data_IF_076376171668
#
_entry.id   IF_076376171668
#
_cell.length_a   1.000
_cell.length_b   1.000
_cell.length_c   1.000
_cell.angle_alpha   90.00
_cell.angle_beta   90.00
_cell.angle_gamma   90.00
#
_symmetry.space_group_name_H-M   'P 1'
#
loop_
_entity.id
_entity.type
_entity.pdbx_description
1 polymer ?
#
# COMPACT_ATOMS: atom_id res chain seq x y z
N UNK A 1 72.68 40.51 53.53
CA UNK A 1 71.16 40.79 54.28
C UNK A 1 70.34 40.85 53.14
N UNK A 2 69.04 40.15 53.64
CA UNK A 2 68.10 40.16 53.22
C UNK A 2 67.43 40.29 51.32
N UNK A 3 67.42 39.04 50.91
CA UNK A 3 67.12 38.66 49.71
C UNK A 3 65.42 38.82 49.40
N UNK A 4 64.72 39.11 48.97
CA UNK A 4 63.20 39.17 48.17
C UNK A 4 63.37 38.71 46.86
N UNK A 5 63.37 37.51 46.91
CA UNK A 5 62.42 36.39 45.96
C UNK A 5 61.37 36.45 45.52
N UNK A 6 60.83 37.54 44.30
CA UNK A 6 59.32 37.41 44.11
C UNK A 6 58.99 36.54 43.27
N UNK A 7 58.52 35.31 43.43
CA UNK A 7 58.01 34.28 42.74
C UNK A 7 56.88 34.89 41.75
N UNK A 8 57.00 35.09 40.90
CA UNK A 8 56.07 34.90 39.90
C UNK A 8 55.53 33.91 39.52
N UNK A 9 54.29 33.86 40.01
CA UNK A 9 53.50 32.00 39.27
C UNK A 9 52.63 32.40 37.97
N UNK A 10 53.29 31.87 36.59
CA UNK A 10 52.85 31.90 35.69
C UNK A 10 51.41 30.61 35.65
N UNK A 11 49.93 31.72 36.01
CA UNK A 11 49.13 30.65 35.76
C UNK A 11 49.03 30.56 34.50
N UNK A 12 49.12 28.95 33.65
CA UNK A 12 48.99 29.11 32.49
C UNK A 12 47.54 28.62 31.90
N UNK A 13 46.30 29.31 31.72
CA UNK A 13 45.33 28.93 31.21
C UNK A 13 45.28 27.97 30.15
N UNK A 14 44.72 26.91 30.54
CA UNK A 14 44.49 25.76 29.41
C UNK A 14 42.95 25.45 28.89
N UNK A 15 43.15 26.58 27.77
CA UNK A 15 41.41 26.52 27.79
C UNK A 15 41.46 24.98 26.59
N UNK A 16 40.67 24.24 27.43
CA UNK A 16 40.22 23.26 26.60
C UNK A 16 38.69 23.29 25.84
N UNK A 17 39.73 23.55 24.39
CA UNK A 17 38.27 23.63 23.88
C UNK A 17 37.36 22.07 23.83
N UNK A 18 36.19 22.15 24.27
CA UNK A 18 35.41 21.03 24.29
C UNK A 18 34.98 20.92 22.71
N UNK A 19 35.04 20.42 21.93
CA UNK A 19 34.68 20.18 20.60
C UNK A 19 33.72 19.10 21.25
N UNK A 20 32.51 20.09 21.34
CA UNK A 20 31.46 19.23 21.44
C UNK A 20 31.44 18.19 19.81
N UNK A 21 30.97 16.89 20.23
CA UNK A 21 30.81 16.30 18.62
C UNK A 21 29.18 16.71 17.76
N UNK A 22 29.39 17.39 17.10
CA UNK A 22 28.30 17.77 16.01
C UNK A 22 27.30 16.80 16.26
N UNK A 23 25.99 17.32 16.70
CA UNK A 23 25.36 16.07 16.62
C UNK A 23 24.80 16.27 14.56
N UNK A 24 24.93 15.56 14.10
CA UNK A 24 24.57 15.45 13.02
C UNK A 24 23.46 15.78 13.08
N UNK A 25 22.91 17.13 12.47
CA UNK A 25 21.28 17.07 12.27
C UNK A 25 20.72 16.15 11.41
N UNK A 26 19.37 15.50 12.06
CA UNK A 26 19.03 14.71 11.08
C UNK A 26 18.22 15.16 9.77
N UNK A 27 18.75 14.26 8.59
CA UNK A 27 18.20 14.88 7.30
C UNK A 27 16.77 15.24 7.49
N UNK A 28 16.05 16.45 6.66
CA UNK A 28 14.70 16.55 6.67
C UNK A 28 14.54 15.88 5.42
N UNK A 29 15.38 15.04 4.74
CA UNK A 29 15.30 14.37 3.39
C UNK A 29 15.40 12.77 3.79
N UNK A 30 15.12 11.67 4.96
CA UNK A 30 16.18 10.83 5.05
C UNK A 30 15.66 10.05 4.10
N UNK A 31 14.22 9.34 3.39
CA UNK A 31 13.92 8.39 2.74
C UNK A 31 14.63 9.15 1.06
N UNK A 32 14.58 10.14 1.04
CA UNK A 32 15.06 10.72 -0.26
C UNK A 32 16.39 10.57 -0.75
N UNK A 33 17.16 11.23 0.64
CA UNK A 33 19.01 10.90 0.63
C UNK A 33 19.21 9.62 0.02
N UNK A 34 18.69 8.60 1.44
CA UNK A 34 18.92 7.04 1.18
C UNK A 34 18.51 6.15 -0.08
N UNK A 35 17.46 6.80 -1.19
CA UNK A 35 17.57 6.34 -2.17
C UNK A 35 18.40 7.43 -3.63
N UNK A 36 18.98 8.48 -2.98
CA UNK A 36 20.03 8.61 -4.09
C UNK A 36 21.11 8.20 -3.37
N UNK A 37 21.80 7.90 -2.86
CA UNK A 37 23.11 7.09 -2.35
C UNK A 37 22.67 5.59 -3.00
N UNK A 38 21.82 5.05 -2.55
CA UNK A 38 21.73 3.59 -2.74
C UNK A 38 21.53 3.41 -4.21
N UNK A 39 20.90 4.22 -4.29
CA UNK A 39 19.91 3.91 -6.14
C UNK A 39 19.29 3.32 -6.07
N UNK A 40 17.92 2.66 -4.91
CA UNK A 40 17.71 1.53 -4.75
C UNK A 40 16.19 2.52 -3.86
N UNK A 41 14.70 2.31 -4.76
CA UNK A 41 13.42 2.14 -4.17
C UNK A 41 12.79 1.16 -3.38
N UNK A 42 12.70 1.08 -2.29
CA UNK A 42 12.17 -0.22 -1.64
C UNK A 42 10.27 0.21 -1.47
N UNK A 43 9.18 -0.84 -2.16
CA UNK A 43 8.34 -0.85 -2.51
C UNK A 43 7.74 -1.75 -1.15
N UNK A 44 6.48 -1.52 -0.75
CA UNK A 44 5.96 -2.76 0.26
C UNK A 44 4.79 -3.18 -0.92
N UNK A 45 4.48 -4.55 -0.80
CA UNK A 45 3.10 -4.93 -1.70
C UNK A 45 2.63 -6.36 -1.31
N UNK A 46 1.61 -6.03 -1.09
CA UNK A 46 0.88 -7.78 -0.61
C UNK A 46 1.52 -8.97 -1.78
N UNK A 47 1.38 -8.87 -2.90
CA UNK A 47 2.01 -9.85 -3.91
C UNK A 47 0.84 -10.57 -4.22
N UNK A 48 -0.87 -10.33 -3.65
CA UNK A 48 -1.99 -10.93 -3.67
C UNK A 48 -2.91 -10.47 -4.69
N UNK A 49 -2.70 -9.60 -4.79
CA UNK A 49 -4.02 -8.22 -5.32
C UNK A 49 -4.02 -8.16 -7.05
N UNK A 50 -4.10 -9.45 -7.79
CA UNK A 50 -4.59 -8.95 -8.94
C UNK A 50 -5.93 -7.87 -9.27
N UNK A 51 -5.78 -7.03 -10.14
CA UNK A 51 -4.85 -6.94 -11.21
C UNK A 51 -3.97 -5.72 -10.51
N UNK A 52 -3.65 -5.43 -9.74
CA UNK A 52 -2.94 -4.30 -8.83
C UNK A 52 -1.37 -4.56 -8.71
N UNK A 53 -0.95 -6.14 -8.19
CA UNK A 53 0.03 -6.31 -7.81
C UNK A 53 -0.04 -7.56 -7.58
N UNK A 54 0.59 -8.95 -8.11
CA UNK A 54 0.38 -10.33 -7.75
C UNK A 54 1.39 -11.15 -8.44
N UNK A 55 1.75 -12.22 -7.91
CA UNK A 55 2.58 -13.37 -8.18
C UNK A 55 2.03 -13.73 -9.83
N UNK A 56 3.02 -14.11 -10.63
CA UNK A 56 2.58 -14.75 -11.70
C UNK A 56 3.73 -16.36 -11.80
N UNK A 57 2.92 -16.88 -12.55
CA UNK A 57 3.61 -18.25 -12.57
C UNK A 57 5.29 -18.46 -12.89
N UNK A 58 5.67 -17.60 -13.02
CA UNK A 58 7.14 -17.38 -12.96
C UNK A 58 7.70 -16.79 -11.33
N UNK A 59 7.11 -16.55 -10.97
CA UNK A 59 7.59 -16.03 -9.94
C UNK A 59 7.53 -14.53 -9.29
N UNK A 60 7.48 -14.20 -10.71
CA UNK A 60 7.55 -12.43 -10.59
C UNK A 60 6.06 -11.70 -10.09
N UNK A 61 6.42 -10.35 -9.33
CA UNK A 61 5.15 -9.99 -9.14
C UNK A 61 5.18 -9.07 -10.31
N UNK A 62 3.82 -8.95 -10.70
CA UNK A 62 3.41 -8.01 -11.97
C UNK A 62 2.36 -7.45 -11.43
N UNK A 63 2.02 -6.25 -12.11
CA UNK A 63 0.16 -5.34 -12.30
C UNK A 63 0.70 -4.31 -12.10
N UNK A 64 -0.43 -2.97 -12.05
CA UNK A 64 -0.77 -2.01 -12.34
C UNK A 64 0.48 -1.23 -11.39
N UNK A 65 0.63 -1.57 -10.08
CA UNK A 65 1.18 -0.92 -9.18
C UNK A 65 2.85 -1.34 -9.29
N UNK A 66 3.10 -2.39 -9.99
CA UNK A 66 4.40 -3.10 -10.48
C UNK A 66 4.98 -1.99 -11.28
N UNK A 67 3.83 -1.73 -12.30
CA UNK A 67 4.57 -1.33 -13.47
C UNK A 67 4.75 0.98 -13.05
N UNK A 68 3.60 1.18 -12.33
CA UNK A 68 3.49 2.39 -11.77
C UNK A 68 5.10 2.75 -10.79
N UNK A 69 5.70 1.76 -10.03
CA UNK A 69 6.46 1.87 -8.72
C UNK A 69 7.74 1.70 -9.98
N UNK A 70 7.59 0.98 -10.67
CA UNK A 70 8.84 0.64 -12.02
C UNK A 70 9.14 2.18 -12.65
N UNK A 71 8.03 2.62 -12.70
CA UNK A 71 8.14 4.03 -13.90
C UNK A 71 8.82 5.22 -12.51
N UNK A 72 8.12 5.14 -11.62
CA UNK A 72 8.75 5.97 -10.52
C UNK A 72 10.16 5.96 -10.23
N UNK A 73 10.79 4.56 -9.49
CA UNK A 73 12.12 4.45 -9.15
C UNK A 73 12.92 4.79 -10.75
N UNK A 74 12.33 4.39 -12.22
CA UNK A 74 13.13 5.08 -13.28
C UNK A 74 13.15 6.34 -13.18
N UNK A 75 12.24 6.95 -12.76
CA UNK A 75 12.53 8.61 -12.84
C UNK A 75 13.26 9.56 -11.96
N UNK A 76 13.56 8.31 -10.65
CA UNK A 76 14.63 8.68 -9.97
C UNK A 76 16.12 8.09 -10.06
N UNK A 77 16.37 7.71 -11.27
CA UNK A 77 17.41 7.10 -11.31
C UNK A 77 17.94 5.84 -10.28
N UNK A 78 16.81 5.02 -9.78
CA UNK A 78 17.28 4.01 -8.93
C UNK A 78 16.14 2.56 -9.47
N UNK A 79 16.92 1.59 -9.22
CA UNK A 79 16.42 0.25 -9.44
C UNK A 79 15.17 0.23 -8.29
N UNK A 80 13.94 -0.32 -9.02
CA UNK A 80 12.97 -0.88 -7.74
C UNK A 80 13.13 -2.49 -7.03
N UNK A 81 13.05 -2.53 -5.69
CA UNK A 81 12.99 -3.90 -4.98
C UNK A 81 11.66 -3.59 -4.75
N UNK A 82 10.61 -4.79 -4.95
CA UNK A 82 9.44 -4.87 -4.53
C UNK A 82 9.52 -5.73 -3.08
N UNK A 83 9.39 -5.75 -1.64
CA UNK A 83 9.41 -6.26 -0.54
C UNK A 83 7.73 -6.84 -0.29
N UNK A 84 7.91 -7.85 -0.45
CA UNK A 84 6.28 -8.69 -0.09
C UNK A 84 5.96 -8.92 1.50
N UNK A 85 4.88 -8.81 1.67
CA UNK A 85 4.29 -9.11 3.26
C UNK A 85 2.60 -9.35 3.20
N UNK A 86 1.96 -9.60 4.16
CA UNK A 86 0.85 -9.87 4.49
C UNK A 86 0.51 -8.01 4.19
N UNK A 87 -0.94 -8.03 3.65
CA UNK A 87 -1.38 -6.25 3.35
C UNK A 87 -1.33 -5.70 4.75
N UNK A 88 -1.79 -6.49 5.75
CA UNK A 88 -2.31 -6.08 7.20
C UNK A 88 -0.65 -5.31 7.73
N UNK A 89 0.20 -5.76 7.47
CA UNK A 89 1.91 -5.35 8.04
C UNK A 89 2.49 -4.60 7.34
N UNK A 90 2.23 -3.90 5.84
CA UNK A 90 2.59 -3.23 5.15
C UNK A 90 2.59 -2.08 5.69
N UNK A 91 1.90 -0.79 6.27
CA UNK A 91 1.93 0.14 7.13
C UNK A 91 3.13 0.28 8.13
N UNK A 92 3.02 -1.06 9.56
CA UNK A 92 3.71 -1.02 9.99
C UNK A 92 5.46 -1.23 9.78
N UNK A 93 5.52 -2.24 8.43
CA UNK A 93 7.03 -2.10 7.64
C UNK A 93 7.58 -0.74 7.14
N UNK A 94 6.19 -0.25 6.60
CA UNK A 94 6.40 1.36 6.61
C UNK A 94 7.38 2.14 7.61
N UNK A 95 6.49 2.34 8.84
CA UNK A 95 6.97 3.07 9.97
C UNK A 95 8.18 2.31 10.44
N UNK A 96 8.42 1.37 10.48
CA UNK A 96 9.82 0.13 11.09
C UNK A 96 11.06 0.05 9.55
N UNK A 97 10.56 1.46 8.68
CA UNK A 97 12.22 1.93 7.81
C UNK A 97 12.45 0.19 6.79
N UNK A 98 10.94 -0.29 7.08
CA UNK A 98 11.52 -1.86 6.15
C UNK A 98 11.79 -1.41 4.73
N UNK A 99 10.60 -0.63 4.35
CA UNK A 99 10.00 -0.06 2.99
C UNK A 99 10.14 1.91 2.86
N UNK A 100 10.79 2.24 1.60
CA UNK A 100 10.07 3.49 1.44
C UNK A 100 9.17 4.11 1.26
N UNK A 101 8.35 3.23 0.64
CA UNK A 101 6.31 3.35 0.36
C UNK A 101 5.90 1.86 0.62
N UNK A 102 4.13 2.07 0.62
CA UNK A 102 3.82 1.31 -0.03
C UNK A 102 2.74 1.53 -1.30
N UNK A 103 2.54 0.64 -1.81
CA UNK A 103 1.87 0.30 -3.04
C UNK A 103 0.88 -1.29 -3.08
N UNK A 104 -0.61 -0.94 -2.57
CA UNK A 104 -0.83 -2.39 -2.09
C UNK A 104 -2.45 -2.42 -2.76
N UNK A 105 -2.63 -1.43 -3.36
CA UNK A 105 -5.02 -1.18 -3.57
C UNK A 105 -5.09 -0.30 -2.06
N UNK A 106 -3.82 0.44 -0.89
CA UNK A 106 -3.78 0.96 -0.10
C UNK A 106 -4.69 1.74 -0.31
N UNK A 107 -6.15 2.20 0.56
CA UNK A 107 -7.08 3.21 0.48
C UNK A 107 -6.41 4.75 1.40
N UNK A 108 -6.69 5.68 0.66
CA UNK A 108 -6.46 6.57 1.41
C UNK A 108 -7.41 7.19 2.75
N UNK A 109 -7.26 6.70 3.83
CA UNK A 109 -8.12 7.12 5.01
C UNK A 109 -8.39 8.04 6.01
N UNK A 110 -8.74 9.18 6.91
CA UNK A 110 -8.29 9.98 8.02
C UNK A 110 -7.72 8.82 8.79
N UNK A 111 -7.75 7.88 9.42
CA UNK A 111 -7.50 7.20 10.01
C UNK A 111 -5.43 7.20 10.01
N UNK A 112 -5.57 6.34 8.71
CA UNK A 112 -4.26 5.99 7.58
C UNK A 112 -3.69 7.74 7.93
N UNK A 113 -4.25 8.41 7.46
CA UNK A 113 -3.66 9.50 6.76
C UNK A 113 -3.03 10.77 8.05
N UNK A 114 -3.43 10.11 9.45
CA UNK A 114 -2.93 10.79 10.56
C UNK A 114 -1.27 10.47 10.83
N UNK A 115 -1.41 9.09 10.59
CA UNK A 115 0.36 8.43 11.00
C UNK A 115 1.06 8.35 9.96
N UNK A 116 0.71 8.43 8.55
CA UNK A 116 1.01 8.36 7.39
C UNK A 116 0.77 9.45 6.43
N UNK A 117 1.80 9.58 5.29
CA UNK A 117 1.60 10.91 4.42
C UNK A 117 1.19 10.03 3.18
N UNK A 118 -0.10 10.55 2.30
CA UNK A 118 -0.96 9.82 1.46
C UNK A 118 -0.38 10.51 -0.04
N UNK A 119 -0.03 10.22 -1.15
CA UNK A 119 0.49 10.91 -2.47
C UNK A 119 -0.72 10.14 -3.34
N UNK A 120 -1.24 11.32 -4.18
CA UNK A 120 -2.25 10.79 -4.77
C UNK A 120 -3.48 11.24 -4.54
N UNK A 121 -4.81 11.01 -5.02
CA UNK A 121 -4.71 9.14 -5.67
C UNK A 121 -4.08 9.28 -7.19
N UNK A 122 -3.87 8.00 -7.27
CA UNK A 122 -3.02 7.08 -8.30
C UNK A 122 -4.67 6.77 -9.34
N UNK A 123 -5.74 5.88 -8.52
CA UNK A 123 -6.75 5.17 -8.82
C UNK A 123 -8.05 5.37 -8.28
N UNK A 124 -9.06 5.71 -8.66
CA UNK A 124 -10.46 5.18 -7.69
C UNK A 124 -10.95 3.88 -7.87
N UNK A 125 -11.20 3.35 -6.70
CA UNK A 125 -11.86 2.44 -6.67
C UNK A 125 -12.70 2.15 -5.68
N UNK A 126 -13.11 0.91 -5.11
CA UNK A 126 -14.47 1.30 -4.21
C UNK A 126 -15.07 -0.53 -3.44
N UNK A 127 -15.42 -0.78 -2.63
CA UNK A 127 -16.17 -1.96 -2.01
C UNK A 127 -16.99 -2.55 -3.04
N UNK A 128 -17.17 -3.66 -3.49
CA UNK A 128 -17.98 -4.46 -3.62
C UNK A 128 -18.08 -6.03 -3.21
N UNK A 129 -18.56 -7.43 -4.07
CA UNK A 129 -18.62 -8.46 -3.31
C UNK A 129 -18.08 -9.49 -4.28
N UNK A 130 -17.46 -10.35 -3.69
CA UNK A 130 -17.73 -12.21 -4.74
C UNK A 130 -18.38 -12.83 -4.16
N UNK A 131 -19.09 -13.62 -5.15
CA UNK A 131 -20.21 -14.41 -4.25
C UNK A 131 -20.56 -15.20 -5.31
N UNK A 132 -21.05 -16.64 -4.75
CA UNK A 132 -21.84 -17.97 -5.56
C UNK A 132 -23.40 -17.79 -5.32
N UNK A 133 -23.48 -17.06 -4.32
CA UNK A 133 -25.06 -16.65 -4.02
C UNK A 133 -25.67 -15.53 -5.40
N UNK A 134 -26.75 -16.09 -6.30
CA UNK A 134 -27.48 -15.28 -7.10
C UNK A 134 -28.55 -13.73 -6.61
N UNK A 135 -28.56 -14.02 -5.46
CA UNK A 135 -29.01 -13.46 -4.23
C UNK A 135 -28.59 -12.00 -3.73
N UNK A 136 -27.34 -12.41 -3.53
CA UNK A 136 -25.94 -11.52 -2.83
C UNK A 136 -25.64 -10.56 -4.26
N UNK A 137 -25.34 -11.45 -5.24
CA UNK A 137 -25.18 -10.65 -6.14
C UNK A 137 -25.99 -9.38 -6.65
N UNK A 138 -26.92 -9.51 -6.51
CA UNK A 138 -28.35 -8.55 -6.37
C UNK A 138 -28.17 -7.12 -5.37
N UNK A 139 -27.20 -7.40 -4.75
CA UNK A 139 -27.25 -6.29 -3.51
C UNK A 139 -26.92 -4.87 -4.38
N UNK A 140 -27.75 -4.19 -3.58
CA UNK A 140 -27.41 -2.68 -4.25
C UNK A 140 -27.16 -1.55 -2.98
N UNK A 141 -26.65 -1.77 -1.60
CA UNK A 141 -27.03 -1.43 -0.73
C UNK A 141 -26.42 -1.92 0.80
N UNK A 142 -25.55 -1.69 1.19
CA UNK A 142 -24.82 -2.16 2.78
C UNK A 142 -25.49 -3.32 3.63
N UNK A 143 -26.64 -2.79 3.70
CA UNK A 143 -28.23 -3.51 4.29
C UNK A 143 -28.27 -4.56 4.08
N UNK A 144 -28.22 -5.15 3.07
CA UNK A 144 -28.23 -5.89 2.11
C UNK A 144 -27.80 -7.57 2.67
N UNK A 145 -26.65 -6.99 3.08
CA UNK A 145 -25.33 -8.03 3.64
C UNK A 145 -25.42 -8.20 5.33
N UNK A 146 -26.25 -7.50 5.46
CA UNK A 146 -26.45 -7.20 7.19
C UNK A 146 -27.49 -7.72 7.88
N UNK A 147 -26.96 -9.25 7.98
CA UNK A 147 -27.72 -10.52 8.26
C UNK A 147 -26.89 -11.49 9.00
N UNK A 148 -27.63 -12.10 10.00
CA UNK A 148 -26.88 -12.83 11.15
C UNK A 148 -26.34 -14.02 10.36
N UNK A 149 -27.34 -14.50 9.45
CA UNK A 149 -26.78 -15.91 8.69
C UNK A 149 -25.72 -15.84 7.79
N UNK A 150 -25.42 -14.61 7.69
CA UNK A 150 -24.29 -14.64 6.35
C UNK A 150 -22.63 -14.17 6.94
N UNK A 151 -21.64 -15.18 6.45
CA UNK A 151 -20.19 -15.55 6.52
C UNK A 151 -19.70 -14.34 5.40
N UNK A 152 -19.35 -13.36 5.87
CA UNK A 152 -18.51 -12.54 4.99
C UNK A 152 -16.99 -12.10 5.09
N UNK A 153 -16.13 -12.70 4.15
CA UNK A 153 -14.85 -12.63 4.29
C UNK A 153 -13.94 -11.39 4.02
N UNK A 154 -13.16 -10.98 4.25
CA UNK A 154 -12.26 -9.58 4.09
C UNK A 154 -10.75 -9.77 4.56
N UNK A 155 -10.23 -9.36 3.75
CA UNK A 155 -8.66 -9.22 3.56
C UNK A 155 -8.56 -8.52 5.14
N UNK A 156 -7.42 -9.00 5.91
CA UNK A 156 -7.22 -8.34 7.26
C UNK A 156 -6.77 -6.83 7.54
N UNK A 157 -7.21 -6.01 8.22
CA UNK A 157 -6.66 -4.57 8.69
C UNK A 157 -7.06 -3.67 6.99
N UNK A 158 -7.94 -4.20 6.50
CA UNK A 158 -8.57 -3.46 5.21
C UNK A 158 -9.32 -2.74 5.56
N UNK A 159 -9.72 -1.82 4.56
CA UNK A 159 -11.18 -1.07 4.76
C UNK A 159 -12.23 -1.93 4.21
N UNK A 160 -11.96 -3.12 3.62
CA UNK A 160 -13.43 -4.11 3.63
C UNK A 160 -13.85 -4.96 4.50
N UNK A 161 -12.49 -5.19 6.14
CA UNK A 161 -12.85 -5.28 6.99
C UNK A 161 -13.55 -4.79 7.75
N UNK A 162 -13.37 -3.48 7.54
CA UNK A 162 -14.16 -2.06 8.36
C UNK A 162 -15.56 -2.08 7.85
N UNK A 163 -15.54 -1.89 6.54
CA UNK A 163 -16.62 -2.08 5.84
C UNK A 163 -17.60 -2.75 6.49
N UNK A 164 -17.33 -4.09 6.50
CA UNK A 164 -18.55 -5.08 7.05
C UNK A 164 -18.69 -5.15 8.42
N UNK A 165 -17.84 -4.60 9.41
CA UNK A 165 -17.69 -4.17 10.72
C UNK A 165 -18.49 -3.18 10.97
N UNK A 166 -18.57 -1.98 10.39
CA UNK A 166 -19.34 -0.65 10.41
C UNK A 166 -20.90 -1.03 9.50
N UNK A 167 -21.19 -1.47 8.27
CA UNK A 167 -22.21 -1.51 7.63
C UNK A 167 -22.84 -3.20 7.71
N UNK A 168 -22.40 -3.93 8.02
CA UNK A 168 -22.80 -5.18 8.09
C UNK A 168 -22.98 -6.09 9.44
N UNK A 169 -22.94 -5.30 10.48
CA UNK A 169 -22.35 -5.51 11.73
C UNK A 169 -22.95 -6.82 12.86
N UNK A 170 -24.04 -7.44 11.77
CA UNK A 170 -25.07 -8.32 12.31
C UNK A 170 -24.25 -10.15 11.56
N UNK A 171 -23.41 -9.62 10.32
CA UNK A 171 -23.21 -10.79 9.78
C UNK A 171 -21.88 -11.16 10.68
N UNK A 172 -21.39 -12.25 10.21
CA UNK A 172 -19.79 -13.07 10.90
C UNK A 172 -19.11 -12.58 10.26
N UNK A 173 -18.23 -11.83 10.54
CA UNK A 173 -16.56 -11.89 9.88
C UNK A 173 -15.94 -12.81 10.00
N UNK A 174 -15.30 -13.53 8.56
CA UNK A 174 -14.31 -13.91 8.71
C UNK A 174 -12.60 -13.43 8.32
N UNK A 175 -12.14 -13.08 8.75
CA UNK A 175 -10.59 -12.16 8.25
C UNK A 175 -9.57 -13.06 7.70
N UNK A 176 -8.76 -12.71 6.45
CA UNK A 176 -7.84 -13.64 5.76
C UNK A 176 -7.18 -12.91 5.58
N UNK A 177 -5.73 -13.52 5.10
CA UNK A 177 -4.58 -13.01 5.06
C UNK A 177 -4.05 -12.82 3.72
N UNK A 178 -5.03 -13.27 2.60
CA UNK A 178 -4.65 -13.49 0.84
C UNK A 178 -6.12 -13.63 0.45
N UNK A 179 -6.24 -13.07 -0.62
CA UNK A 179 -6.97 -13.20 -1.52
C UNK A 179 -7.91 -14.14 -1.80
N UNK A 180 -6.85 -15.09 -2.17
CA UNK A 180 -7.20 -16.24 -3.17
C UNK A 180 -7.68 -17.22 -2.41
N UNK A 181 -6.90 -17.08 -1.07
CA UNK A 181 -7.74 -17.80 0.30
C UNK A 181 -9.18 -17.69 0.30
N UNK A 182 -9.62 -16.40 0.25
CA UNK A 182 -11.06 -15.54 0.28
C UNK A 182 -11.68 -16.08 -0.68
N UNK A 183 -10.92 -16.25 -1.79
CA UNK A 183 -11.93 -16.60 -3.29
C UNK A 183 -11.85 -18.34 -3.17
N UNK A 184 -11.42 -19.01 -3.38
CA UNK A 184 -11.24 -20.38 -2.68
C UNK A 184 -12.38 -20.53 -1.66
N UNK A 185 -12.50 -19.93 -0.30
CA UNK A 185 -13.54 -20.43 0.53
C UNK A 185 -14.74 -19.86 0.16
N UNK A 186 -14.84 -19.15 -0.98
CA UNK A 186 -16.40 -18.92 -1.72
C UNK A 186 -16.61 -19.98 -2.53
N UNK A 187 -15.60 -20.45 -3.21
CA UNK A 187 -15.80 -21.42 -4.18
C UNK A 187 -16.25 -22.77 -3.47
N UNK A 188 -15.76 -23.05 -1.59
CA UNK A 188 -15.88 -23.85 -1.57
C UNK A 188 -17.42 -24.05 -0.71
N UNK A 189 -17.98 -22.32 -0.59
CA UNK A 189 -19.30 -22.25 0.30
C UNK A 189 -18.91 -22.07 1.88
N UNK A 190 -17.93 -22.28 2.40
CA UNK A 190 -17.52 -21.55 3.72
C UNK A 190 -17.59 -20.32 4.35
N UNK A 191 -17.69 -19.30 3.18
CA UNK A 191 -18.38 -18.32 3.35
C UNK A 191 -19.10 -17.90 2.13
N UNK A 192 -20.27 -16.99 2.69
CA UNK A 192 -20.91 -16.72 1.69
C UNK A 192 -20.59 -15.69 0.57
N UNK A 193 -19.62 -14.58 0.89
CA UNK A 193 -19.23 -13.49 0.03
C UNK A 193 -17.90 -13.26 0.54
N UNK A 194 -17.20 -12.57 -0.35
CA UNK A 194 -15.54 -12.20 -0.11
C UNK A 194 -16.24 -10.83 -0.25
N UNK A 195 -15.89 -9.21 0.89
CA UNK A 195 -15.89 -8.11 0.54
C UNK A 195 -14.39 -8.06 -0.10
N UNK A 196 -14.28 -7.28 -1.39
CA UNK A 196 -13.26 -7.01 -1.68
C UNK A 196 -13.29 -5.45 -2.63
N UNK A 197 -12.17 -4.78 -3.23
CA UNK A 197 -12.26 -4.16 -4.12
C UNK A 197 -12.77 -4.34 -5.20
N UNK A 198 -13.64 -3.85 -6.54
CA UNK A 198 -14.37 -4.23 -7.57
C UNK A 198 -13.34 -4.55 -8.12
N UNK A 199 -12.15 -4.02 -8.58
CA UNK A 199 -11.20 -4.54 -9.82
C UNK A 199 -10.97 -6.22 -8.89
N UNK A 200 -10.80 -6.36 -7.99
CA UNK A 200 -10.39 -8.09 -7.57
C UNK A 200 -11.46 -8.82 -7.55
N UNK A 201 -12.69 -8.54 -7.55
CA UNK A 201 -14.10 -8.89 -7.47
C UNK A 201 -14.05 -9.29 -9.11
N UNK A 202 -13.91 -8.20 -9.86
CA UNK A 202 -14.23 -8.53 -11.52
C UNK A 202 -13.07 -9.67 -12.04
N UNK A 203 -12.06 -9.51 -11.47
CA UNK A 203 -11.04 -10.15 -11.83
C UNK A 203 -11.37 -11.78 -11.46
N UNK A 204 -11.62 -11.73 -9.85
CA UNK A 204 -11.88 -13.36 -9.67
C UNK A 204 -12.85 -13.67 -10.77
N UNK A 205 -14.42 -13.42 -10.92
CA UNK A 205 -15.15 -13.71 -11.70
C UNK A 205 -14.72 -14.00 -13.48
N UNK A 206 -13.53 -13.63 -13.87
CA UNK A 206 -12.46 -13.67 -14.98
C UNK A 206 -12.08 -14.84 -14.84
N UNK A 207 -10.96 -15.22 -13.55
CA UNK A 207 -10.12 -15.96 -13.73
C UNK A 207 -10.84 -17.71 -13.38
N UNK A 208 -12.16 -17.40 -12.46
CA UNK A 208 -13.10 -18.94 -12.41
C UNK A 208 -14.39 -18.72 -13.51
N UNK A 209 -14.08 -18.85 -14.27
CA UNK A 209 -15.83 -18.82 -15.22
C UNK A 209 -16.32 -20.29 -14.48
N UNK A 210 -16.27 -21.60 -14.33
CA UNK A 210 -16.75 -22.67 -14.50
C UNK A 210 -17.53 -22.57 -12.37
N UNK A 211 -16.69 -21.40 -11.75
CA UNK A 211 -17.06 -21.73 -10.46
C UNK A 211 -18.42 -20.87 -10.01
N UNK A 212 -19.19 -20.65 -10.58
CA UNK A 212 -20.53 -19.64 -10.75
C UNK A 212 -20.39 -18.49 -9.90
N UNK A 213 -19.01 -17.90 -10.16
CA UNK A 213 -18.75 -16.47 -9.32
C UNK A 213 -19.44 -15.34 -9.68
N UNK A 214 -19.82 -14.20 -9.27
CA UNK A 214 -20.82 -13.26 -9.60
C UNK A 214 -20.23 -12.03 -8.37
N UNK A 215 -20.07 -10.89 -9.10
CA UNK A 215 -19.64 -9.60 -8.00
C UNK A 215 -20.58 -8.50 -8.45
N UNK A 216 -20.93 -7.13 -7.90
CA UNK A 216 -21.73 -6.27 -8.27
C UNK A 216 -21.51 -5.65 -9.48
N UNK A 217 -22.46 -5.04 -10.30
CA UNK A 217 -22.31 -3.79 -11.58
C UNK A 217 -21.77 -2.60 -11.20
N UNK A 218 -22.21 -2.07 -9.98
CA UNK A 218 -21.48 -0.69 -9.27
C UNK A 218 -20.75 -0.96 -8.13
N UNK A 219 -19.65 -0.69 -7.60
CA UNK A 219 -19.40 -0.28 -6.07
C UNK A 219 -20.31 0.29 -4.80
N UNK A 220 -20.33 -0.16 -4.19
CA UNK A 220 -20.70 0.24 -2.76
C UNK A 220 -20.14 1.59 -2.23
N UNK A 221 -19.10 2.08 -2.42
CA UNK A 221 -18.33 3.00 -1.58
C UNK A 221 -17.61 3.20 -3.07
N UNK A 222 -16.70 4.94 -2.57
CA UNK A 222 -15.76 5.67 -3.15
C UNK A 222 -14.37 5.21 -2.70
N UNK A 223 -13.44 4.60 -3.36
CA UNK A 223 -12.12 4.71 -2.26
C UNK A 223 -11.18 5.08 -3.17
N UNK A 224 -10.40 6.11 -2.91
CA UNK A 224 -9.29 6.75 -3.06
C UNK A 224 -8.12 5.80 -2.70
N UNK A 225 -7.58 5.53 -3.96
CA UNK A 225 -6.47 4.37 -3.43
C UNK A 225 -4.59 5.39 -4.18
N UNK A 226 -4.26 5.44 -2.97
CA UNK A 226 -3.01 6.11 -2.80
C UNK A 226 -1.52 5.73 -2.36
N UNK A 227 -0.15 6.20 -2.61
CA UNK A 227 1.14 5.76 -2.12
C UNK A 227 0.85 6.13 -0.77
N UNK A 228 1.32 5.67 0.05
CA UNK A 228 1.86 5.81 1.75
C UNK A 228 3.08 5.65 1.90
N UNK A 229 3.61 6.88 2.30
CA UNK A 229 4.92 7.48 2.96
C UNK A 229 5.52 7.62 4.04
N UNK A 230 6.36 7.80 4.63
CA UNK A 230 6.32 7.79 6.04
C UNK A 230 6.03 9.44 5.88
N UNK A 231 5.81 10.07 7.36
CA UNK A 231 5.21 11.88 7.74
C UNK A 231 6.68 12.33 7.69
N UNK A 232 7.92 11.60 7.92
CA UNK A 232 9.45 12.52 8.00
C UNK A 232 9.97 12.72 7.03
N UNK A 233 9.53 12.84 5.50
CA UNK A 233 10.02 13.28 4.49
C UNK A 233 9.44 14.10 3.48
N UNK A 234 9.41 15.22 3.48
CA UNK A 234 8.06 15.52 2.51
C UNK A 234 8.59 16.20 1.56
N UNK A 235 9.38 16.13 1.13
CA UNK A 235 10.61 16.13 -0.25
C UNK A 235 10.13 15.12 -0.88
N UNK A 236 10.30 13.63 -0.56
CA UNK A 236 9.94 12.43 -0.88
C UNK A 236 8.69 12.19 -1.50
N UNK A 237 7.43 12.59 -0.76
CA UNK A 237 6.34 12.57 -0.64
C UNK A 237 5.55 13.85 -2.35
N UNK A 238 6.30 14.86 -1.80
CA UNK A 238 6.37 16.06 -3.04
C UNK A 238 6.88 15.52 -4.61
N UNK A 239 7.86 14.98 -4.12
CA UNK A 239 8.63 14.44 -5.59
C UNK A 239 7.85 13.52 -6.50
N UNK A 240 6.98 12.45 -5.57
CA UNK A 240 6.16 11.65 -6.16
C UNK A 240 4.71 12.13 -6.54
N UNK A 241 4.24 12.95 -5.54
CA UNK A 241 3.61 13.83 -6.65
C UNK A 241 3.14 14.44 -7.77
N UNK A 242 4.44 15.38 -7.90
CA UNK A 242 4.61 15.92 -9.12
C UNK A 242 5.01 14.81 -10.06
N UNK A 243 5.65 13.44 -9.78
CA UNK A 243 6.02 12.70 -10.64
C UNK A 243 4.63 12.13 -11.41
N UNK A 244 2.88 11.43 -10.41
CA UNK A 244 2.04 10.96 -10.50
C UNK A 244 1.09 12.15 -11.42
N UNK A 245 1.16 13.38 -10.91
CA UNK A 245 0.69 14.24 -12.05
C UNK A 245 1.37 14.39 -13.42
N UNK A 246 2.79 14.34 -13.76
CA UNK A 246 3.44 14.67 -14.45
C UNK A 246 3.22 13.03 -15.93
N UNK A 247 2.59 11.85 -15.14
CA UNK A 247 2.60 10.56 -15.64
C UNK A 247 0.84 10.43 -15.85
N UNK A 248 0.08 11.19 -15.52
CA UNK A 248 -0.80 11.90 -15.61
C UNK A 248 -1.33 12.31 -16.98
N UNK A 249 -0.80 13.28 -17.04
CA UNK A 249 -0.53 14.35 -17.98
C UNK A 249 -0.17 13.76 -19.33
N UNK A 250 0.91 13.15 -19.28
CA UNK A 250 1.93 12.05 -20.36
C UNK A 250 0.99 11.12 -20.94
N UNK A 251 -0.40 10.99 -20.19
CA UNK A 251 -1.22 9.60 -20.41
C UNK A 251 -0.78 8.46 -19.99
N UNK A 252 0.39 8.50 -19.35
CA UNK A 252 0.80 7.32 -18.94
C UNK A 252 -0.25 6.38 -17.73
N UNK A 253 -0.60 7.07 -16.86
CA UNK A 253 -1.56 6.34 -16.31
C UNK A 253 -2.38 5.48 -17.14
N UNK A 254 -3.22 6.24 -17.59
CA UNK A 254 -4.23 5.72 -18.85
C UNK A 254 -3.92 4.59 -19.90
N UNK A 255 -2.48 4.78 -19.84
CA UNK A 255 -2.17 3.35 -20.55
C UNK A 255 -1.79 2.50 -19.78
N UNK A 256 -1.28 2.39 -18.81
CA UNK A 256 -1.08 1.45 -17.63
C UNK A 256 -2.58 0.84 -17.33
N UNK A 257 -3.52 1.73 -17.12
CA UNK A 257 -5.48 1.39 -16.41
C UNK A 257 -5.41 0.33 -17.66
N UNK A 258 -5.24 1.11 -18.82
CA UNK A 258 -5.98 0.01 -20.12
C UNK A 258 -5.01 -1.32 -20.20
N UNK A 259 -3.94 -1.17 -20.00
CA UNK A 259 -3.17 -2.62 -19.95
C UNK A 259 -3.72 -3.65 -18.40
N UNK A 260 -3.93 -2.98 -17.81
CA UNK A 260 -3.87 -4.16 -16.23
C UNK A 260 -5.44 -4.21 -16.18
N UNK A 261 -6.65 -3.25 -16.85
CA UNK A 261 -7.87 -3.60 -16.45
C UNK A 261 -8.82 -3.82 -17.52
N UNK A 262 -8.80 -3.40 -18.77
CA UNK A 262 -8.90 -3.20 -20.10
C UNK A 262 -8.38 -4.75 -20.94
N UNK A 263 -7.33 -5.08 -20.80
CA UNK A 263 -6.53 -5.73 -21.59
C UNK A 263 -6.24 -7.19 -20.60
N UNK A 264 -7.13 -8.24 -20.90
CA UNK A 264 -6.94 -9.71 -20.56
C UNK A 264 -6.27 -10.92 -20.52
N UNK A 265 -4.90 -10.26 -21.71
CA UNK A 265 -4.02 -10.86 -22.40
C UNK A 265 -3.34 -11.66 -21.21
N UNK A 266 -2.55 -10.52 -20.18
CA UNK A 266 -1.86 -10.81 -18.71
C UNK A 266 -2.34 -11.77 -17.75
N UNK A 267 -3.59 -12.03 -18.13
CA UNK A 267 -4.31 -13.20 -16.97
C UNK A 267 -3.60 -14.79 -17.25
N UNK A 268 -3.35 -14.68 -18.20
CA UNK A 268 -2.93 -16.07 -18.88
C UNK A 268 -1.38 -16.33 -18.09
N UNK A 269 -0.88 -15.00 -17.58
CA UNK A 269 0.76 -15.14 -16.50
C UNK A 269 0.30 -15.94 -14.94
N UNK A 270 -1.17 -15.16 -14.37
CA UNK A 270 -1.57 -16.07 -13.32
C UNK A 270 -1.26 -17.23 -13.17
N UNK A 271 -1.01 -18.14 -11.93
CA UNK A 271 -1.26 -19.39 -11.64
C UNK A 271 -2.53 -20.31 -11.55
#
# INVERSE_FOLDING_TARGET
>A
MLDFFRKISLLGLLAAALVAPGALAASDTPVLDRIIDFKVLKVGMSGNQAPLNTNSRSGQIIGYEVDLARALARAMGARLEIVTMPFGDLLEALGAEKVDMVMSGMSITAPRSRDYTFVGPYMMSGKSILTNSSLLARATQPSDFNRPELRLAALENSTSQIFIETAAPKATLVTVKDYDAAVDMVIAGEVDALVADLPQCVLSVLRYPDAGLSTLQSPLSIEPIGIAVRNDDRQFASLLDNYLDTFGKMGMLNKLRKKWFEDKSWIAALP
#
